data_IF_876250481995
#
_entry.id   IF_876250481995
#
_cell.length_a   1.000
_cell.length_b   1.000
_cell.length_c   1.000
_cell.angle_alpha   90.00
_cell.angle_beta   90.00
_cell.angle_gamma   90.00
#
_symmetry.space_group_name_H-M   'P 1'
#
loop_
_entity.id
_entity.type
_entity.pdbx_description
1 polymer ?
#
# COMPACT_ATOMS: atom_id res chain seq x y z
N UNK A 1 9.65 10.21 17.91
CA UNK A 1 9.58 11.67 17.33
C UNK A 1 9.44 11.67 16.07
N UNK A 2 8.39 12.80 15.18
CA UNK A 2 8.12 12.75 14.05
C UNK A 2 9.39 12.27 12.99
N UNK A 3 10.29 13.68 13.47
CA UNK A 3 11.73 13.13 12.80
C UNK A 3 12.31 11.98 12.44
N UNK A 4 12.18 11.08 13.78
CA UNK A 4 12.89 9.47 13.66
C UNK A 4 12.44 8.81 12.45
N UNK A 5 11.18 9.18 12.40
CA UNK A 5 9.72 8.38 11.27
C UNK A 5 10.46 8.50 10.28
N UNK A 6 10.37 9.67 10.11
CA UNK A 6 11.05 10.49 8.36
C UNK A 6 12.39 9.65 7.89
N UNK A 7 13.04 9.65 8.65
CA UNK A 7 14.75 8.96 8.67
C UNK A 7 14.65 7.96 8.31
N UNK A 8 13.98 7.13 9.29
CA UNK A 8 13.26 5.82 9.14
C UNK A 8 13.10 5.46 7.43
N UNK A 9 11.91 5.91 7.57
CA UNK A 9 11.30 5.76 6.09
C UNK A 9 12.13 6.05 4.92
N UNK A 10 12.67 6.75 4.75
CA UNK A 10 14.04 7.29 4.17
C UNK A 10 15.43 6.07 3.67
N UNK A 11 16.06 5.86 5.14
CA UNK A 11 16.31 5.20 4.87
C UNK A 11 16.09 3.50 4.34
N UNK A 12 14.94 3.12 4.58
CA UNK A 12 14.25 2.41 4.22
C UNK A 12 14.40 1.93 2.41
N UNK A 13 13.81 3.41 1.93
CA UNK A 13 13.41 3.19 0.77
C UNK A 13 15.03 3.42 -0.03
N UNK A 14 16.10 4.04 0.70
CA UNK A 14 17.30 4.00 -0.05
C UNK A 14 18.15 2.37 -0.10
N UNK A 15 17.92 1.78 0.98
CA UNK A 15 18.44 0.61 0.94
C UNK A 15 17.55 -0.55 -0.26
N UNK A 16 15.89 -0.29 0.12
CA UNK A 16 15.36 -0.85 -1.49
C UNK A 16 16.02 -0.41 -2.40
N UNK A 17 16.48 0.73 -3.03
CA UNK A 17 16.92 1.69 -4.07
C UNK A 17 18.13 0.62 -4.35
N UNK A 18 19.06 0.90 -3.31
CA UNK A 18 20.39 0.16 -3.47
C UNK A 18 20.64 -1.04 -3.64
N UNK A 19 19.40 -2.14 -3.23
CA UNK A 19 19.08 -3.65 -3.52
C UNK A 19 18.33 -3.79 -5.04
N UNK A 20 17.36 -3.18 -5.04
CA UNK A 20 17.24 -2.82 -6.80
C UNK A 20 17.97 -2.34 -8.09
N UNK A 21 18.83 -1.54 -7.58
CA UNK A 21 19.94 -1.50 -8.43
C UNK A 21 20.81 -2.37 -9.06
N UNK A 22 21.23 -2.83 -7.53
CA UNK A 22 22.33 -4.28 -7.81
C UNK A 22 21.25 -5.41 -8.69
N UNK A 23 20.05 -5.57 -8.82
CA UNK A 23 19.69 -6.88 -9.62
C UNK A 23 19.14 -6.14 -11.38
N UNK A 24 19.61 -4.49 -11.45
CA UNK A 24 19.20 -4.33 -12.79
C UNK A 24 20.52 -3.34 -13.60
N UNK A 25 20.72 -4.04 -14.40
CA UNK A 25 22.17 -3.23 -15.44
C UNK A 25 21.64 -2.30 -16.10
N UNK A 26 20.66 -1.03 -15.67
CA UNK A 26 20.03 0.20 -16.44
C UNK A 26 20.13 0.99 -14.80
N UNK A 27 20.25 2.27 -15.03
CA UNK A 27 20.40 3.40 -13.85
C UNK A 27 18.78 3.46 -13.24
N UNK A 28 18.86 2.78 -12.34
CA UNK A 28 17.38 3.32 -10.86
C UNK A 28 17.94 5.04 -10.41
N UNK A 29 16.93 5.45 -10.07
CA UNK A 29 16.76 6.90 -9.18
C UNK A 29 15.17 6.66 -8.86
N UNK A 30 16.08 6.96 -7.39
CA UNK A 30 14.87 7.04 -6.17
C UNK A 30 14.36 8.36 -6.09
N UNK A 31 12.90 8.69 -6.19
CA UNK A 31 12.49 9.83 -5.76
C UNK A 31 11.04 9.49 -4.98
N UNK A 32 10.80 11.05 -4.26
CA UNK A 32 9.54 11.09 -3.42
C UNK A 32 8.73 12.12 -3.94
N UNK A 33 7.24 12.17 -3.85
CA UNK A 33 6.60 13.10 -3.87
C UNK A 33 6.52 14.08 -3.10
N UNK A 34 7.07 14.58 -2.21
CA UNK A 34 7.62 15.35 -1.30
C UNK A 34 8.91 15.28 -0.53
N UNK A 35 9.58 16.10 -0.12
CA UNK A 35 11.09 16.53 0.46
C UNK A 35 12.42 16.61 -0.92
N UNK A 36 13.28 16.68 0.20
CA UNK A 36 14.52 16.46 -0.91
C UNK A 36 14.98 15.77 -2.22
N UNK A 37 14.06 14.75 -1.73
CA UNK A 37 14.09 13.83 -2.99
C UNK A 37 13.51 13.77 -3.99
N UNK A 38 13.14 15.14 -5.22
CA UNK A 38 12.05 15.30 -5.37
C UNK A 38 12.35 14.50 -6.69
N UNK A 39 10.74 14.66 -7.37
CA UNK A 39 10.81 13.80 -8.95
C UNK A 39 11.82 14.33 -9.88
N UNK A 40 11.60 15.71 -9.89
CA UNK A 40 12.45 16.75 -10.71
C UNK A 40 13.91 16.27 -10.43
N UNK A 41 14.56 15.75 -9.47
CA UNK A 41 15.61 15.45 -9.35
C UNK A 41 16.35 14.19 -9.77
N UNK A 42 15.35 13.03 -9.59
CA UNK A 42 15.03 11.68 -9.89
C UNK A 42 15.10 11.78 -11.71
N UNK A 43 14.46 12.74 -12.32
CA UNK A 43 14.51 12.61 -13.57
C UNK A 43 15.77 13.38 -14.17
N UNK A 44 16.38 14.59 -13.35
CA UNK A 44 17.72 14.98 -13.72
C UNK A 44 18.75 13.77 -13.68
N UNK A 45 18.42 13.19 -12.45
CA UNK A 45 19.61 11.86 -12.82
C UNK A 45 19.34 11.02 -13.66
N UNK A 46 18.18 10.57 -14.21
CA UNK A 46 18.31 9.49 -15.13
C UNK A 46 19.15 10.50 -16.74
N UNK A 47 18.80 11.30 -16.66
CA UNK A 47 18.66 12.42 -18.16
C UNK A 47 20.53 12.26 -17.94
N UNK A 48 21.22 12.99 -16.85
CA UNK A 48 22.82 12.85 -16.84
C UNK A 48 23.02 11.63 -16.74
N UNK A 49 22.87 10.23 -17.20
CA UNK A 49 23.19 9.28 -17.30
C UNK A 49 22.92 8.46 -19.04
N UNK A 50 22.25 9.40 -19.38
CA UNK A 50 21.92 9.26 -20.92
C UNK A 50 20.65 8.52 -21.41
N UNK A 51 19.81 8.47 -20.24
CA UNK A 51 18.74 7.55 -20.57
C UNK A 51 17.58 8.50 -21.26
N UNK A 52 16.07 7.81 -22.44
CA UNK A 52 15.37 9.00 -22.76
C UNK A 52 14.20 7.71 -22.80
N UNK A 53 14.12 6.36 -21.95
CA UNK A 53 12.90 5.77 -21.89
C UNK A 53 13.02 5.74 -20.53
N UNK A 54 11.63 6.23 -19.58
CA UNK A 54 11.79 6.14 -17.89
C UNK A 54 10.76 5.17 -17.73
N UNK A 55 10.78 4.12 -17.18
CA UNK A 55 9.37 3.63 -16.36
C UNK A 55 9.66 3.99 -14.84
N UNK A 56 8.52 4.43 -14.82
CA UNK A 56 8.09 4.86 -13.38
C UNK A 56 7.24 3.86 -12.91
N UNK A 57 7.64 3.64 -11.44
CA UNK A 57 7.24 2.79 -10.49
C UNK A 57 6.65 3.07 -9.59
N UNK A 58 5.34 4.21 -9.32
CA UNK A 58 4.87 4.27 -8.34
C UNK A 58 4.40 3.07 -6.97
N UNK A 59 5.04 3.28 -5.98
CA UNK A 59 5.15 2.32 -4.69
C UNK A 59 3.90 2.13 -3.99
N UNK A 60 2.50 2.63 -4.13
CA UNK A 60 1.04 2.00 -4.43
C UNK A 60 0.57 0.68 -4.84
N UNK A 61 0.48 -0.31 -3.93
CA UNK A 61 -0.03 -1.10 -4.60
C UNK A 61 -1.75 -1.21 -5.41
N UNK A 62 -2.64 -0.27 -4.72
CA UNK A 62 -3.89 0.12 -5.32
C UNK A 62 -4.03 1.51 -6.18
N UNK A 63 -4.90 1.96 -6.76
CA UNK A 63 -5.35 3.01 -6.73
C UNK A 63 -6.06 4.05 -6.15
N UNK A 64 -5.37 5.01 -5.83
CA UNK A 64 -6.14 6.37 -5.18
C UNK A 64 -5.62 7.65 -6.19
N UNK A 65 -6.54 8.68 -6.16
CA UNK A 65 -6.64 9.77 -6.32
C UNK A 65 -5.45 10.76 -5.41
N UNK A 66 -5.41 10.76 -4.60
CA UNK A 66 -4.68 10.69 -3.30
C UNK A 66 -3.29 10.44 -3.36
N UNK A 67 -2.64 8.96 -3.72
CA UNK A 67 -1.53 8.83 -3.77
C UNK A 67 -1.17 8.47 -5.43
N UNK A 68 -1.61 7.09 -5.92
CA UNK A 68 -0.75 6.57 -7.24
C UNK A 68 -1.11 7.73 -8.43
N UNK A 69 -2.32 8.51 -8.44
CA UNK A 69 -2.54 9.50 -8.92
C UNK A 69 -1.66 10.61 -9.46
N UNK A 70 -1.59 11.04 -8.07
CA UNK A 70 -1.16 12.55 -7.82
C UNK A 70 0.45 12.32 -7.75
N UNK A 71 1.23 11.35 -8.40
CA UNK A 71 2.53 10.60 -8.56
C UNK A 71 2.49 10.54 -10.19
N UNK A 72 1.73 10.19 -10.72
CA UNK A 72 1.52 9.57 -11.94
C UNK A 72 1.41 11.23 -12.63
N UNK A 73 0.50 12.09 -12.59
CA UNK A 73 0.65 13.64 -12.93
C UNK A 73 1.52 14.39 -12.47
N UNK A 74 2.20 14.39 -11.23
CA UNK A 74 3.57 14.93 -11.30
C UNK A 74 4.49 15.01 -11.97
N UNK A 75 4.63 13.36 -12.09
CA UNK A 75 6.01 12.98 -13.06
C UNK A 75 5.53 13.19 -14.52
N UNK A 76 4.27 13.10 -15.11
CA UNK A 76 3.94 13.49 -16.15
C UNK A 76 4.23 15.66 -16.39
N UNK A 77 3.65 16.06 -15.26
CA UNK A 77 4.00 17.54 -15.23
C UNK A 77 5.90 17.89 -15.44
N UNK A 78 6.30 17.69 -14.30
CA UNK A 78 7.63 17.82 -14.42
C UNK A 78 8.87 17.31 -15.58
N UNK A 79 7.96 16.42 -16.48
CA UNK A 79 8.90 15.87 -17.49
C UNK A 79 7.95 16.69 -18.61
N UNK A 80 6.86 17.27 -18.61
CA UNK A 80 6.20 18.23 -19.83
C UNK A 80 7.51 19.40 -19.06
N UNK A 81 7.17 19.45 -18.55
CA UNK A 81 7.81 20.87 -18.05
C UNK A 81 9.93 21.23 -18.63
N UNK A 82 10.28 20.11 -17.83
CA UNK A 82 12.19 19.91 -17.63
C UNK A 82 12.60 19.14 -18.63
N UNK A 83 11.82 17.99 -19.07
CA UNK A 83 11.94 16.93 -19.85
C UNK A 83 11.38 16.05 -21.04
N UNK A 84 10.95 17.23 -21.70
CA UNK A 84 9.79 17.18 -22.64
C UNK A 84 10.20 15.52 -23.64
N UNK A 85 11.40 15.86 -23.56
CA UNK A 85 12.24 14.28 -24.76
C UNK A 85 12.09 13.57 -23.91
N UNK A 86 12.04 13.10 -23.17
CA UNK A 86 12.29 12.02 -22.20
C UNK A 86 10.46 11.31 -22.58
N UNK A 87 10.46 9.86 -22.65
CA UNK A 87 9.74 8.92 -22.68
C UNK A 87 9.41 7.88 -21.55
N UNK A 88 8.07 8.46 -20.97
CA UNK A 88 7.29 7.94 -19.78
C UNK A 88 6.60 6.32 -20.08
N UNK A 89 7.08 5.81 -18.91
CA UNK A 89 5.86 3.89 -18.88
C UNK A 89 5.67 3.78 -17.65
N UNK A 90 5.01 3.48 -16.78
CA UNK A 90 4.37 3.55 -15.68
C UNK A 90 3.83 2.15 -15.21
N UNK A 91 3.94 1.74 -13.87
CA UNK A 91 3.87 0.40 -13.63
C UNK A 91 2.65 0.91 -13.18
N UNK A 92 1.20 -0.08 -13.51
CA UNK A 92 -0.16 -0.02 -12.85
C UNK A 92 0.21 -0.60 -11.38
N UNK A 93 -1.42 0.13 -10.96
CA UNK A 93 -1.53 -0.65 -9.35
C UNK A 93 -1.21 -1.89 -9.36
N UNK A 94 -1.07 -2.27 -8.51
CA UNK A 94 -0.20 -4.26 -8.27
C UNK A 94 -0.88 -4.78 -8.02
N UNK A 95 -2.13 -4.49 -7.07
CA UNK A 95 -2.72 -5.23 -6.22
C UNK A 95 -3.06 -6.60 -5.92
N UNK A 96 -3.51 -7.00 -7.58
CA UNK A 96 -3.39 -8.17 -7.29
C UNK A 96 -2.33 -9.23 -8.27
N UNK A 97 -1.32 -8.17 -9.02
CA UNK A 97 -0.05 -8.80 -8.93
C UNK A 97 0.09 -10.40 -8.26
N UNK A 98 0.73 -11.30 -8.78
CA UNK A 98 0.99 -12.14 -8.48
C UNK A 98 2.21 -12.70 -7.67
N UNK A 99 2.87 -11.70 -8.09
CA UNK A 99 4.63 -12.01 -7.39
C UNK A 99 4.57 -11.00 -6.16
N UNK A 100 3.39 -9.82 -6.19
CA UNK A 100 3.27 -8.63 -4.87
C UNK A 100 2.78 -9.66 -3.51
N UNK A 101 1.11 -10.25 -4.17
CA UNK A 101 0.52 -11.30 -3.43
C UNK A 101 1.51 -12.06 -2.92
N UNK A 102 2.00 -12.78 -3.72
CA UNK A 102 3.25 -14.14 -3.23
C UNK A 102 4.02 -13.42 -1.75
N UNK A 103 4.72 -12.85 -2.22
CA UNK A 103 5.83 -12.07 -1.36
C UNK A 103 5.10 -11.49 0.28
N UNK A 104 3.66 -10.82 -0.21
CA UNK A 104 3.06 -10.56 1.07
C UNK A 104 2.59 -12.10 1.63
N UNK A 105 2.48 -13.15 1.12
CA UNK A 105 2.07 -14.23 2.00
C UNK A 105 3.19 -14.51 2.76
N UNK A 106 4.24 -14.63 1.93
CA UNK A 106 5.59 -14.73 2.41
C UNK A 106 5.72 -14.07 3.62
N UNK A 107 5.66 -12.98 3.50
CA UNK A 107 6.24 -11.77 4.75
C UNK A 107 5.22 -12.52 5.80
N UNK A 108 4.23 -12.44 5.80
CA UNK A 108 3.31 -13.29 6.69
C UNK A 108 3.27 -14.29 7.35
N UNK A 109 3.69 -15.59 6.54
CA UNK A 109 4.13 -16.55 7.09
C UNK A 109 5.06 -16.73 7.64
N UNK A 110 5.96 -15.56 7.40
CA UNK A 110 7.37 -15.80 8.37
C UNK A 110 6.85 -15.27 9.74
N UNK A 111 6.26 -14.12 9.78
CA UNK A 111 5.80 -13.60 10.97
C UNK A 111 4.96 -13.74 11.63
N UNK A 112 4.28 -14.88 11.32
CA UNK A 112 3.30 -15.71 11.89
C UNK A 112 3.96 -17.50 12.58
N UNK A 113 5.11 -17.19 12.89
CA UNK A 113 5.89 -18.66 12.93
C UNK A 113 5.23 -18.80 14.32
N UNK A 114 4.92 -19.93 15.06
CA UNK A 114 4.54 -20.03 16.22
C UNK A 114 4.19 -18.90 17.04
N UNK A 115 3.58 -18.39 15.88
CA UNK A 115 2.28 -17.03 16.99
C UNK A 115 0.71 -17.95 16.77
N UNK A 116 0.43 -18.07 18.06
CA UNK A 116 -1.37 -18.74 17.91
C UNK A 116 -1.68 -17.19 17.56
N UNK A 117 -3.18 -17.11 17.10
CA UNK A 117 -4.53 -16.06 16.76
C UNK A 117 -5.60 -16.32 16.65
N UNK A 118 -6.54 -15.57 16.98
CA UNK A 118 -7.99 -15.49 16.93
C UNK A 118 -8.50 -15.07 15.54
N UNK A 119 -7.71 -14.08 14.87
CA UNK A 119 -8.52 -12.92 13.85
C UNK A 119 -7.15 -12.53 13.06
N UNK A 120 -7.30 -12.16 12.32
CA UNK A 120 -6.39 -11.04 11.31
C UNK A 120 -6.88 -9.94 11.08
N UNK A 121 -6.64 -8.99 11.27
CA UNK A 121 -7.22 -7.47 10.80
C UNK A 121 -6.06 -6.91 9.38
N UNK A 122 -6.82 -6.82 8.59
CA UNK A 122 -5.89 -6.22 7.05
C UNK A 122 -6.49 -4.73 6.90
N UNK A 123 -5.56 -3.97 7.88
CA UNK A 123 -5.97 -2.21 8.02
C UNK A 123 -5.53 -1.38 6.99
N UNK A 124 -6.17 -0.85 6.27
CA UNK A 124 -5.86 -0.23 4.87
C UNK A 124 -6.08 1.37 5.08
N UNK A 125 -4.79 1.85 4.33
CA UNK A 125 -5.38 3.57 4.75
C UNK A 125 -6.49 3.95 4.28
N UNK A 126 -7.52 4.62 4.63
CA UNK A 126 -8.87 5.41 4.37
C UNK A 126 -9.00 6.27 3.36
N UNK A 127 -9.70 6.55 2.57
CA UNK A 127 -9.97 7.34 1.80
C UNK A 127 -11.71 8.02 1.87
N UNK A 128 -11.71 9.00 1.61
CA UNK A 128 -12.91 9.99 1.55
C UNK A 128 -13.66 9.37 0.64
N UNK A 129 -15.42 9.14 1.02
CA UNK A 129 -16.19 8.27 -0.07
C UNK A 129 -16.11 9.04 -1.42
N UNK A 130 -15.84 10.28 -1.22
CA UNK A 130 -16.12 11.14 -2.01
C UNK A 130 -15.33 11.37 -3.31
N UNK A 131 -13.82 10.60 -2.89
CA UNK A 131 -12.95 9.88 -4.26
C UNK A 131 -13.54 8.80 -4.87
N UNK A 132 -13.72 7.84 -4.24
CA UNK A 132 -14.60 6.97 -4.82
C UNK A 132 -15.65 7.28 -5.79
N UNK A 133 -16.31 8.24 -5.60
CA UNK A 133 -17.53 8.79 -6.76
C UNK A 133 -17.00 9.70 -8.07
N UNK A 134 -16.02 9.62 -7.31
CA UNK A 134 -14.99 11.19 -8.78
C UNK A 134 -14.28 9.57 -9.50
N UNK A 135 -13.91 8.93 -9.21
CA UNK A 135 -13.03 7.61 -9.61
C UNK A 135 -14.32 6.94 -10.21
N UNK A 136 -15.50 6.94 -10.25
CA UNK A 136 -16.44 6.18 -10.78
C UNK A 136 -17.12 7.55 -12.02
N UNK A 137 -16.31 7.16 -13.32
CA UNK A 137 -16.77 8.06 -14.48
C UNK A 137 -18.07 7.70 -14.99
N UNK A 138 -18.96 6.30 -14.80
CA UNK A 138 -20.31 6.48 -15.37
C UNK A 138 -21.02 7.18 -13.87
N UNK A 139 -21.01 7.25 -13.04
CA UNK A 139 -21.61 8.20 -11.98
C UNK A 139 -22.82 6.98 -11.16
N UNK A 140 -23.18 5.70 -11.13
CA UNK A 140 -23.68 4.99 -11.44
C UNK A 140 -23.74 3.78 -10.64
N UNK A 141 -22.28 2.96 -10.06
CA UNK A 141 -21.71 2.34 -9.42
C UNK A 141 -21.19 2.29 -8.13
N UNK A 142 -20.07 3.23 -7.94
CA UNK A 142 -19.68 2.62 -6.53
C UNK A 142 -20.40 3.53 -5.69
N UNK A 143 -20.62 3.00 -4.23
CA UNK A 143 -21.25 3.40 -3.48
C UNK A 143 -22.74 3.62 -3.34
N UNK A 144 -23.45 3.06 -4.87
CA UNK A 144 -24.67 3.02 -5.26
C UNK A 144 -25.43 2.14 -5.58
N UNK A 145 -24.91 1.28 -6.35
CA UNK A 145 -25.06 -0.26 -6.43
C UNK A 145 -24.92 -1.22 -5.10
N UNK A 146 -25.70 -1.93 -4.63
CA UNK A 146 -25.69 -2.71 -3.89
C UNK A 146 -24.32 -3.83 -3.54
N UNK A 147 -23.42 -3.66 -2.67
CA UNK A 147 -22.46 -4.95 -2.70
C UNK A 147 -21.23 -4.39 -3.83
N UNK A 148 -21.50 -3.07 -4.20
CA UNK A 148 -20.40 -2.77 -6.07
C UNK A 148 -19.29 -3.08 -5.79
N UNK A 149 -18.61 -3.53 -5.28
CA UNK A 149 -17.21 -3.87 -4.85
C UNK A 149 -17.10 -5.54 -5.73
N UNK A 150 -17.92 -5.97 -5.32
CA UNK A 150 -18.43 -7.81 -5.49
C UNK A 150 -19.39 -7.46 -7.16
N UNK A 151 -19.79 -6.50 -7.77
CA UNK A 151 -20.29 -6.73 -9.08
C UNK A 151 -19.74 -6.12 -9.69
N UNK A 152 -19.66 -7.17 -11.20
CA UNK A 152 -18.46 -7.07 -12.25
C UNK A 152 -18.69 -5.33 -12.64
N UNK A 153 -17.54 -4.71 -13.00
CA UNK A 153 -17.83 -3.37 -13.52
C UNK A 153 -16.01 -3.11 -14.11
N UNK A 154 -15.81 -2.09 -14.78
CA UNK A 154 -14.87 -2.01 -15.40
C UNK A 154 -14.46 -0.04 -14.72
N UNK A 155 -15.31 -0.15 -13.51
CA UNK A 155 -15.18 1.11 -12.65
C UNK A 155 -14.02 0.53 -11.28
N UNK A 156 -13.99 -1.00 -11.48
CA UNK A 156 -13.00 -1.59 -10.74
C UNK A 156 -11.76 -1.16 -10.84
N UNK A 157 -11.60 -0.70 -12.39
CA UNK A 157 -9.74 -0.19 -12.71
C UNK A 157 -9.58 1.13 -11.85
N UNK A 158 -10.37 1.27 -11.05
CA UNK A 158 -10.11 2.81 -10.61
C UNK A 158 -10.67 3.10 -9.40
N UNK A 159 -11.01 1.65 -8.79
CA UNK A 159 -12.21 1.90 -7.25
C UNK A 159 -11.10 1.00 -6.32
N UNK A 160 -10.19 1.96 -5.33
CA UNK A 160 -9.69 1.78 -4.41
C UNK A 160 -10.03 0.47 -3.75
N UNK A 161 -11.59 0.67 -3.10
CA UNK A 161 -12.20 -0.18 -2.15
C UNK A 161 -12.47 -1.87 -2.81
N UNK A 162 -12.37 -1.58 -4.03
CA UNK A 162 -12.46 -2.95 -4.57
C UNK A 162 -11.15 -3.68 -4.66
N UNK A 163 -10.22 -3.17 -4.93
CA UNK A 163 -8.62 -3.44 -4.88
C UNK A 163 -8.09 -3.75 -3.86
N UNK A 164 -8.39 -2.88 -2.82
CA UNK A 164 -8.42 -3.55 -1.23
C UNK A 164 -8.94 -5.25 -0.88
N UNK A 165 -10.35 -5.00 -1.61
CA UNK A 165 -10.69 -6.49 -0.44
C UNK A 165 -10.38 -7.43 -2.08
N UNK A 166 -9.91 -7.18 -2.86
CA UNK A 166 -9.10 -8.27 -3.69
C UNK A 166 -7.89 -8.64 -3.50
N UNK A 167 -6.72 -7.76 -2.99
CA UNK A 167 -6.03 -7.62 -2.25
C UNK A 167 -6.03 -8.85 -1.23
N UNK A 168 -7.26 -8.68 -0.13
CA UNK A 168 -7.34 -9.26 0.97
C UNK A 168 -7.09 -11.17 0.60
N UNK A 169 -8.73 -10.98 -0.54
CA UNK A 169 -8.96 -12.04 -0.53
C UNK A 169 -7.96 -12.83 -1.58
N UNK A 170 -7.53 -12.38 -2.06
CA UNK A 170 -6.14 -13.23 -2.60
C UNK A 170 -4.85 -13.99 -1.54
N UNK A 171 -4.50 -12.68 -0.65
CA UNK A 171 -3.64 -13.17 0.81
C UNK A 171 -4.69 -14.25 1.35
N UNK A 172 -5.39 -13.95 1.63
CA UNK A 172 -6.87 -14.98 2.62
C UNK A 172 -6.46 -16.54 2.34
N UNK A 173 -7.24 -16.58 0.55
CA UNK A 173 -7.05 -17.68 0.17
C UNK A 173 -5.62 -18.48 -0.63
N UNK A 174 -4.57 -17.47 -0.07
CA UNK A 174 -2.90 -18.13 -0.77
C UNK A 174 -2.46 -18.80 0.95
N UNK A 175 -3.21 -18.13 1.99
CA UNK A 175 -3.25 -18.78 3.50
C UNK A 175 -3.62 -19.67 3.64
N UNK A 176 -5.37 -20.09 3.38
CA UNK A 176 -6.00 -20.79 4.01
C UNK A 176 -6.89 -20.28 5.28
N UNK A 177 -6.79 -19.14 5.38
CA UNK A 177 -7.86 -18.76 6.45
C UNK A 177 -8.89 -18.16 6.11
N UNK A 178 -9.69 -19.05 6.82
CA UNK A 178 -11.14 -19.05 6.91
C UNK A 178 -11.73 -17.76 7.43
N UNK A 179 -13.06 -17.46 6.63
CA UNK A 179 -13.95 -16.18 6.27
C UNK A 179 -14.00 -15.81 7.81
N UNK A 180 -14.08 -16.32 9.00
CA UNK A 180 -14.58 -15.78 10.22
C UNK A 180 -13.09 -15.29 10.95
N UNK A 181 -12.13 -16.30 10.36
CA UNK A 181 -10.61 -15.47 10.97
C UNK A 181 -10.70 -13.89 10.38
N UNK A 182 -11.02 -13.19 9.52
CA UNK A 182 -10.28 -12.03 9.21
C UNK A 182 -11.16 -11.34 9.09
N UNK A 183 -11.02 -10.16 8.69
CA UNK A 183 -11.87 -8.47 8.55
C UNK A 183 -10.87 -7.62 7.82
N UNK A 184 -11.53 -6.62 6.92
CA UNK A 184 -10.62 -5.46 6.31
C UNK A 184 -11.22 -4.32 7.19
N UNK A 185 -10.13 -3.09 7.99
CA UNK A 185 -10.82 -2.03 8.19
C UNK A 185 -10.07 -0.89 7.35
N UNK A 186 -10.23 0.25 7.31
CA UNK A 186 -9.81 1.47 7.00
C UNK A 186 -9.21 2.83 8.28
N UNK A 187 -7.92 2.76 8.17
CA UNK A 187 -7.27 3.86 9.46
C UNK A 187 -7.34 5.11 8.98
N UNK A 188 -6.66 5.82 9.62
CA UNK A 188 -6.27 7.13 9.30
C UNK A 188 -6.94 7.87 8.54
N UNK A 189 -8.16 8.01 9.07
CA UNK A 189 -9.48 8.73 8.55
C UNK A 189 -9.70 10.40 9.72
N UNK A 190 -10.05 11.30 8.71
CA UNK A 190 -10.02 12.49 9.06
C UNK A 190 -11.60 13.17 9.36
N UNK A 191 -11.53 14.41 10.05
CA UNK A 191 -13.25 14.56 10.67
C UNK A 191 -13.50 15.57 9.36
N UNK A 192 -14.43 16.24 8.99
CA UNK A 192 -15.71 16.84 8.43
C UNK A 192 -16.32 16.28 7.28
N UNK A 193 -15.75 14.79 6.61
CA UNK A 193 -16.32 14.00 5.84
C UNK A 193 -16.63 12.98 5.83
N UNK A 194 -17.26 11.63 5.07
CA UNK A 194 -17.35 10.34 5.39
C UNK A 194 -15.94 9.78 4.41
N UNK A 195 -15.67 8.77 5.69
CA UNK A 195 -14.92 7.78 5.03
C UNK A 195 -15.10 6.14 4.57
N UNK A 196 -14.01 6.17 4.23
CA UNK A 196 -14.54 4.15 4.05
C UNK A 196 -14.85 3.90 5.48
N UNK A 197 -15.62 2.75 5.41
CA UNK A 197 -15.56 1.76 6.45
C UNK A 197 -15.53 0.70 6.49
N UNK A 198 -15.38 -0.67 7.82
CA UNK A 198 -15.54 0.03 8.62
C UNK A 198 -14.14 0.36 9.07
N UNK A 199 -13.84 1.42 10.50
CA UNK A 199 -12.82 1.99 10.73
C UNK A 199 -12.05 1.55 11.74
N UNK A 200 -10.38 1.57 11.67
CA UNK A 200 -9.49 0.33 12.49
C UNK A 200 -9.65 0.47 13.87
N UNK A 201 -9.57 1.79 14.46
CA UNK A 201 -9.97 2.26 16.36
C UNK A 201 -11.00 1.11 16.50
N UNK A 202 -12.90 1.70 15.56
CA UNK A 202 -13.63 1.09 15.95
C UNK A 202 -14.17 -0.66 15.94
N UNK A 203 -12.80 -1.06 14.72
CA UNK A 203 -12.84 -2.85 14.70
C UNK A 203 -12.19 -3.32 15.52
N UNK A 204 -10.93 -2.35 15.96
CA UNK A 204 -10.05 -3.05 16.94
C UNK A 204 -10.83 -3.31 18.52
N UNK A 205 -11.61 -2.54 18.78
CA UNK A 205 -13.05 -2.38 19.87
C UNK A 205 -13.94 -3.71 19.78
N UNK A 206 -13.94 -3.70 18.71
CA UNK A 206 -15.39 -4.95 18.53
C UNK A 206 -14.91 -6.12 18.43
N UNK A 207 -13.74 -6.28 17.87
CA UNK A 207 -12.98 -7.62 18.25
C UNK A 207 -12.92 -7.80 19.12
N UNK A 208 -12.09 -7.38 20.16
CA UNK A 208 -11.48 -7.49 21.25
C UNK A 208 -13.09 -7.91 22.16
N UNK A 209 -14.23 -7.39 22.32
CA UNK A 209 -15.53 -7.16 22.73
C UNK A 209 -16.08 -8.64 22.55
N UNK A 210 -15.87 -8.97 21.15
CA UNK A 210 -16.72 -10.14 20.94
C UNK A 210 -15.49 -11.75 21.38
N UNK A 211 -15.06 -11.07 21.67
CA UNK A 211 -13.88 -12.16 22.47
C UNK A 211 -12.90 -12.57 21.68
N UNK A 212 -12.53 -11.77 20.96
CA UNK A 212 -10.88 -12.26 20.25
C UNK A 212 -10.28 -11.41 20.87
N UNK A 213 -9.25 -12.60 21.63
CA UNK A 213 -8.18 -12.05 22.75
C UNK A 213 -6.90 -11.97 21.64
N UNK A 214 -6.37 -12.40 20.97
CA UNK A 214 -5.13 -12.90 19.97
C UNK A 214 -5.61 -12.29 18.69
N UNK A 215 -4.96 -10.74 18.33
CA UNK A 215 -5.31 -10.26 17.33
C UNK A 215 -3.71 -9.95 16.59
N UNK A 216 -3.92 -10.29 15.24
CA UNK A 216 -2.54 -10.23 14.10
C UNK A 216 -3.63 -8.88 13.05
N UNK A 217 -2.42 -7.64 12.69
CA UNK A 217 -2.78 -6.85 11.64
C UNK A 217 -1.73 -6.27 11.33
N UNK A 218 -1.97 -6.30 10.07
CA UNK A 218 -1.04 -6.03 8.52
C UNK A 218 -2.29 -4.97 7.62
N UNK A 219 -0.82 -4.02 7.31
CA UNK A 219 -1.00 -2.99 6.35
C UNK A 219 -1.24 -3.34 4.79
N UNK A 220 -1.87 -3.80 4.30
CA UNK A 220 -0.86 -4.08 2.51
C UNK A 220 -1.22 -2.87 1.88
N UNK A 221 -1.56 -2.05 2.37
CA UNK A 221 -1.35 -0.67 1.33
C UNK A 221 -0.26 0.10 1.18
N UNK A 222 0.57 -0.44 2.28
CA UNK A 222 2.21 0.22 2.56
C UNK A 222 3.09 -0.96 2.28
N UNK A 223 4.02 -0.82 1.45
CA UNK A 223 4.91 -1.77 0.84
C UNK A 223 6.07 -0.93 1.82
N UNK A 224 5.96 -0.20 2.68
CA UNK A 224 7.47 0.47 3.67
C UNK A 224 6.52 0.87 5.10
N UNK A 225 7.15 0.46 5.98
CA UNK A 225 6.58 1.11 6.92
C UNK A 225 6.79 2.63 7.23
N UNK A 226 5.51 3.17 7.98
CA UNK A 226 5.50 4.60 7.80
C UNK A 226 4.92 4.95 9.53
N UNK A 227 5.03 6.13 9.37
CA UNK A 227 4.49 6.56 10.43
C UNK A 227 3.06 6.08 10.65
N UNK A 228 2.06 6.02 9.88
CA UNK A 228 0.42 5.51 10.15
C UNK A 228 0.85 3.69 10.17
N UNK A 229 1.72 3.18 10.12
CA UNK A 229 2.19 2.06 10.30
C UNK A 229 2.40 1.61 11.44
N UNK A 230 3.69 2.15 12.09
CA UNK A 230 4.46 1.83 13.34
C UNK A 230 3.35 3.27 14.66
N UNK A 231 3.38 3.71 14.28
CA UNK A 231 2.40 4.84 15.35
C UNK A 231 1.19 4.19 15.38
N UNK A 232 0.58 4.46 14.44
CA UNK A 232 -1.12 4.45 14.59
C UNK A 232 -1.39 3.41 14.70
N UNK A 233 -0.51 1.86 13.86
CA UNK A 233 -1.24 0.97 13.97
C UNK A 233 -0.26 -0.03 14.80
N UNK A 234 0.74 -0.11 14.73
CA UNK A 234 1.72 -0.89 16.07
C UNK A 234 1.62 -0.67 17.39
N UNK A 235 1.67 0.79 17.41
CA UNK A 235 1.87 1.42 18.84
C UNK A 235 0.11 1.97 19.55
N UNK A 236 -0.58 2.89 19.03
CA UNK A 236 -1.48 2.80 19.47
C UNK A 236 -2.86 2.17 19.38
N UNK A 237 -3.06 1.56 17.92
CA UNK A 237 -3.80 0.33 17.66
C UNK A 237 -3.55 -0.56 18.72
N UNK A 238 -2.33 -0.94 19.30
CA UNK A 238 -1.99 -2.46 20.00
C UNK A 238 -2.63 -1.78 21.74
N UNK A 239 -2.51 -0.43 21.92
CA UNK A 239 -2.71 -0.30 23.36
C UNK A 239 -4.88 0.16 23.27
N UNK A 240 -5.20 0.50 22.17
CA UNK A 240 -6.27 0.47 21.88
C UNK A 240 -7.32 -0.74 22.13
N UNK A 241 -6.55 -1.93 21.20
CA UNK A 241 -7.30 -3.28 21.50
C UNK A 241 -7.29 -3.68 22.90
N UNK A 242 -5.99 -4.07 23.48
CA UNK A 242 -5.66 -4.61 24.93
C UNK A 242 -6.72 -3.56 25.88
N UNK A 243 -6.57 -2.40 25.84
CA UNK A 243 -7.77 -1.80 26.96
C UNK A 243 -8.94 -2.04 26.66
N UNK A 244 -9.67 -2.57 25.37
CA UNK A 244 -10.77 -2.87 24.98
C UNK A 244 -10.97 -4.35 25.29
N UNK A 245 -10.24 -4.85 25.65
CA UNK A 245 -10.34 -6.59 26.85
C UNK A 245 -9.08 -7.31 25.71
N UNK A 246 -8.60 -7.27 24.97
CA UNK A 246 -7.58 -8.03 24.18
C UNK A 246 -6.47 -8.77 25.23
N UNK A 247 -5.49 -9.66 24.84
CA UNK A 247 -4.43 -10.15 25.74
C UNK A 247 -2.92 -9.99 24.50
N UNK A 248 -2.93 -10.48 23.40
CA UNK A 248 -2.16 -10.10 22.19
C UNK A 248 -2.24 -9.60 21.10
N UNK A 249 -1.59 -9.02 20.96
CA UNK A 249 -1.12 -7.95 19.24
C UNK A 249 -0.42 -7.76 19.00
N UNK A 250 -0.52 -8.52 17.72
CA UNK A 250 0.77 -8.57 16.35
C UNK A 250 1.32 -7.78 15.13
N UNK A 251 1.52 -6.67 15.38
CA UNK A 251 1.98 -6.26 14.19
C UNK A 251 3.09 -6.93 13.16
N UNK A 252 2.66 -6.96 11.69
CA UNK A 252 3.50 -7.84 10.84
C UNK A 252 4.09 -6.60 9.88
N UNK A 253 4.95 -6.36 10.10
CA UNK A 253 5.80 -5.33 9.63
C UNK A 253 5.71 -5.34 8.01
N UNK A 254 5.58 -4.01 7.12
CA UNK A 254 5.50 -4.32 5.55
C UNK A 254 6.91 -4.79 4.96
N UNK A 255 6.71 -4.65 3.36
CA UNK A 255 7.63 -5.55 2.77
C UNK A 255 9.29 -4.96 3.08
N UNK A 256 9.34 -3.27 2.99
CA UNK A 256 10.19 -3.08 3.74
C UNK A 256 11.54 -2.55 2.57
N UNK A 257 12.56 -3.25 2.86
CA UNK A 257 13.12 -3.08 2.19
C UNK A 257 13.90 -5.46 1.86
N UNK A 258 13.28 -5.68 1.73
CA UNK A 258 13.27 -7.17 1.74
C UNK A 258 13.95 -7.46 0.70
N UNK A 259 14.66 -8.55 0.04
CA UNK A 259 15.21 -9.40 -0.52
C UNK A 259 14.25 -9.62 -1.75
N UNK A 260 13.25 -10.14 -1.15
CA UNK A 260 11.99 -10.86 -2.29
C UNK A 260 11.37 -9.64 -3.03
N UNK A 261 10.64 -8.57 -1.95
CA UNK A 261 10.40 -7.45 -2.73
C UNK A 261 11.02 -6.93 -3.65
N UNK A 262 12.51 -6.24 -3.21
CA UNK A 262 13.62 -6.12 -4.29
C UNK A 262 13.07 -6.90 -5.36
N UNK A 263 13.93 -8.35 -5.43
CA UNK A 263 13.26 -8.88 -6.57
C UNK A 263 11.99 -8.55 -7.18
N UNK A 264 10.82 -8.60 -6.45
CA UNK A 264 9.26 -8.41 -7.52
C UNK A 264 9.60 -7.09 -8.28
N UNK A 265 10.17 -5.78 -7.49
CA UNK A 265 10.36 -4.64 -8.67
C UNK A 265 11.02 -5.03 -9.64
N UNK A 266 12.39 -5.54 -9.34
CA UNK A 266 13.26 -5.96 -10.63
C UNK A 266 12.85 -6.70 -11.90
N UNK A 267 12.14 -7.40 -11.20
CA UNK A 267 11.23 -8.70 -12.32
C UNK A 267 10.00 -7.47 -12.91
N UNK A 268 9.59 -6.78 -12.51
CA UNK A 268 8.68 -6.16 -13.36
C UNK A 268 8.97 -4.76 -13.98
N UNK A 269 10.30 -4.97 -13.98
CA UNK A 269 11.24 -3.73 -14.68
C UNK A 269 12.02 -4.23 -15.82
N UNK A 270 12.16 -5.80 -15.73
CA UNK A 270 12.78 -6.05 -16.79
C UNK A 270 11.55 -6.52 -17.52
N UNK A 271 10.48 -7.08 -17.11
CA UNK A 271 9.33 -6.78 -18.34
C UNK A 271 9.23 -6.30 -19.04
N UNK A 272 9.51 -4.79 -18.89
CA UNK A 272 9.00 -3.80 -19.49
C UNK A 272 9.75 -3.33 -20.58
N UNK A 273 11.19 -3.63 -20.19
CA UNK A 273 12.61 -3.34 -21.10
C UNK A 273 12.45 -4.42 -22.44
#
# INVERSE_FOLDING_TARGET
SLVGSEMCIRDRSKRLHEKVQKKLDIPVSLAMRYGSLSIKKGLEELKSKGVDDVIVLPLYPHYAMSSYETVVEKVKSECKEWFSELKLSFIPPFYDDEMYINEMVKNIKNNLKGIDYDHILFSYHGIPESHLKISDETNKHCLKVKDCCNVNSDVHKKCYRHQVFITTELIVKKLGIDHNKYSNAFQSRLPLQPWLKPYTDKELERLAVEGKKRLVIITPAFVTDCLETLEEIAMEGKEEFLEAGGEFYHYIPCLNDGNGWANVISNWTNRML
#
